data_IF_258805757691
#
_entry.id   IF_258805757691
#
_cell.length_a   1.000
_cell.length_b   1.000
_cell.length_c   1.000
_cell.angle_alpha   90.00
_cell.angle_beta   90.00
_cell.angle_gamma   90.00
#
_symmetry.space_group_name_H-M   'P 1'
#
loop_
_entity.id
_entity.type
_entity.pdbx_description
1 polymer ?
#
# COMPACT_ATOMS: atom_id res chain seq x y z
N UNK A 1 -26.12 -25.91 8.06
CA UNK A 1 -25.25 -24.62 8.01
C UNK A 1 -24.01 -24.61 6.58
N UNK A 2 -24.62 -23.71 5.88
CA UNK A 2 -23.90 -23.43 4.83
C UNK A 2 -23.95 -22.02 4.66
N UNK A 3 -22.46 -21.67 4.75
CA UNK A 3 -21.97 -20.77 4.83
C UNK A 3 -20.43 -20.14 4.76
N UNK A 4 -19.66 -20.41 4.73
CA UNK A 4 -18.08 -20.38 4.15
C UNK A 4 -17.45 -20.31 2.83
N UNK A 5 -17.54 -20.98 2.33
CA UNK A 5 -16.95 -20.76 1.04
C UNK A 5 -17.55 -19.84 -0.16
N UNK A 6 -18.53 -19.16 -0.14
CA UNK A 6 -19.42 -18.30 -1.50
C UNK A 6 -18.27 -16.77 -1.17
N UNK A 7 -17.66 -16.67 -0.34
CA UNK A 7 -16.27 -14.90 0.47
C UNK A 7 -15.55 -15.17 -0.66
N UNK A 8 -14.57 -16.49 -1.03
CA UNK A 8 -13.38 -16.21 -2.18
C UNK A 8 -14.04 -16.84 -3.72
N UNK A 9 -15.30 -16.80 -3.72
CA UNK A 9 -15.66 -16.77 -5.43
C UNK A 9 -16.02 -15.21 -5.99
N UNK A 10 -16.01 -14.17 -5.28
CA UNK A 10 -16.04 -12.89 -5.67
C UNK A 10 -14.81 -12.17 -5.39
N UNK A 11 -13.70 -12.61 -5.29
CA UNK A 11 -11.73 -12.13 -5.41
C UNK A 11 -12.01 -11.29 -7.16
N UNK A 12 -12.44 -10.23 -7.24
CA UNK A 12 -12.03 -9.60 -8.43
C UNK A 12 -10.43 -9.82 -8.55
N UNK A 13 -10.62 -9.26 -10.11
CA UNK A 13 -8.99 -8.87 -10.38
C UNK A 13 -7.94 -8.03 -9.80
N UNK A 14 -7.50 -7.79 -9.36
CA UNK A 14 -6.71 -6.67 -9.16
C UNK A 14 -5.13 -6.97 -9.38
N UNK A 15 -4.55 -5.88 -9.95
CA UNK A 15 -3.29 -5.43 -10.74
C UNK A 15 -2.78 -3.99 -10.35
N UNK A 16 -1.93 -4.06 -9.55
CA UNK A 16 -0.87 -2.83 -9.05
C UNK A 16 -0.74 -2.07 -10.25
N UNK A 17 -0.59 -1.11 -10.86
CA UNK A 17 0.46 -0.19 -11.32
C UNK A 17 1.36 0.72 -11.21
N UNK A 18 1.21 1.83 -10.13
CA UNK A 18 2.03 2.18 -10.08
C UNK A 18 1.57 3.38 -8.65
N UNK A 19 2.72 4.10 -7.69
CA UNK A 19 2.66 5.02 -7.33
C UNK A 19 2.99 6.09 -7.41
N UNK A 20 1.92 7.46 -7.49
CA UNK A 20 2.27 8.67 -7.83
C UNK A 20 2.58 9.76 -6.75
N UNK A 21 2.69 10.56 -6.49
CA UNK A 21 2.59 12.35 -6.23
C UNK A 21 3.10 12.22 -4.37
N UNK A 22 4.11 11.31 -4.29
CA UNK A 22 4.86 10.46 -3.06
C UNK A 22 5.16 12.06 -1.95
N UNK A 23 4.90 12.31 -1.08
CA UNK A 23 4.68 13.13 -0.42
C UNK A 23 5.33 12.53 0.59
N UNK A 24 6.44 13.02 1.52
CA UNK A 24 7.13 13.02 2.80
C UNK A 24 6.14 13.92 4.11
N UNK A 25 5.66 13.18 4.67
CA UNK A 25 5.05 14.19 6.01
C UNK A 25 6.42 14.67 6.69
N UNK A 26 6.27 16.62 6.85
CA UNK A 26 7.48 16.74 8.33
C UNK A 26 7.09 16.55 9.46
N UNK A 27 8.20 15.42 9.47
CA UNK A 27 7.70 14.84 11.92
C UNK A 27 9.20 15.35 11.96
N UNK A 28 9.21 14.90 13.19
CA UNK A 28 10.81 15.59 14.23
C UNK A 28 10.71 13.90 15.01
N UNK A 29 10.42 12.72 14.31
CA UNK A 29 10.81 11.53 14.60
C UNK A 29 11.46 10.54 13.67
N UNK A 30 12.38 10.62 14.26
CA UNK A 30 14.27 10.29 13.50
C UNK A 30 13.69 8.36 13.12
N UNK A 31 13.33 7.77 13.57
CA UNK A 31 13.09 6.33 13.19
C UNK A 31 12.01 6.20 12.28
N UNK A 32 10.72 7.07 12.16
CA UNK A 32 10.12 6.72 11.34
C UNK A 32 9.56 7.68 10.10
N UNK A 33 9.22 7.26 8.95
CA UNK A 33 8.82 8.47 8.12
C UNK A 33 7.48 7.72 7.71
N UNK A 34 6.69 8.89 7.90
CA UNK A 34 5.74 8.78 7.35
C UNK A 34 5.33 9.39 5.15
N UNK A 35 4.41 8.82 4.97
CA UNK A 35 4.58 9.02 3.33
C UNK A 35 3.31 9.01 3.24
N UNK A 36 2.59 10.26 2.22
CA UNK A 36 1.33 9.60 1.34
C UNK A 36 1.61 9.42 -0.22
N UNK A 37 0.58 8.95 -0.87
CA UNK A 37 0.77 8.50 -2.06
C UNK A 37 -0.11 8.42 -3.08
N UNK A 38 -0.29 8.59 -4.17
CA UNK A 38 -1.57 8.03 -5.00
C UNK A 38 -1.17 6.71 -5.70
N UNK A 39 -2.47 5.46 -5.13
CA UNK A 39 -2.05 4.55 -5.24
C UNK A 39 -3.04 3.74 -6.74
N UNK A 40 -2.12 4.10 -8.24
CA UNK A 40 -2.89 3.21 -9.39
C UNK A 40 -3.11 2.14 -9.64
N UNK A 41 -4.44 1.27 -9.76
CA UNK A 41 -4.28 -0.27 -9.74
C UNK A 41 -5.62 -0.26 -10.68
N UNK A 42 -5.67 -1.29 -11.52
CA UNK A 42 -6.59 -1.66 -11.61
C UNK A 42 -7.88 -2.95 -11.26
N UNK A 43 -8.81 -2.90 -11.15
CA UNK A 43 -9.34 -4.01 -10.84
C UNK A 43 -11.02 -4.15 -11.63
N UNK A 44 -11.00 -5.65 -11.75
CA UNK A 44 -11.71 -6.01 -12.93
C UNK A 44 -11.95 -4.93 -14.13
N UNK A 45 -10.97 -4.55 -14.79
CA UNK A 45 -10.77 -4.28 -16.01
C UNK A 45 -10.79 -2.45 -15.80
N UNK A 46 -11.34 -2.01 -14.84
CA UNK A 46 -11.87 -0.74 -14.50
C UNK A 46 -10.38 -0.12 -14.16
N UNK A 47 -9.52 1.26 -14.33
CA UNK A 47 -8.66 1.74 -13.39
C UNK A 47 -9.20 2.52 -12.43
N UNK A 48 -8.44 2.32 -11.13
CA UNK A 48 -8.83 3.08 -10.04
C UNK A 48 -7.41 3.75 -9.40
N UNK A 49 -8.05 4.77 -8.86
CA UNK A 49 -7.02 5.65 -7.95
C UNK A 49 -7.49 5.93 -6.57
N UNK A 50 -6.74 5.18 -5.61
CA UNK A 50 -6.83 5.52 -4.11
C UNK A 50 -5.84 6.24 -3.22
N UNK A 51 -6.16 7.19 -2.42
CA UNK A 51 -4.78 7.54 -1.64
C UNK A 51 -4.49 6.70 -0.67
N UNK A 52 -3.55 6.68 -0.53
CA UNK A 52 -2.45 5.90 0.60
C UNK A 52 -1.60 6.75 1.51
N UNK A 53 -1.60 5.99 2.77
CA UNK A 53 -0.34 6.29 4.04
C UNK A 53 0.45 5.35 4.24
N UNK A 54 1.31 5.37 3.59
CA UNK A 54 2.95 4.42 3.99
C UNK A 54 3.64 5.07 4.82
N UNK A 55 4.20 4.24 5.71
CA UNK A 55 5.36 4.46 7.03
C UNK A 55 6.39 3.26 6.84
N UNK A 56 7.08 4.02 7.02
CA UNK A 56 8.50 3.16 7.14
C UNK A 56 9.14 3.70 8.44
N UNK A 57 9.01 2.39 9.50
CA UNK A 57 9.84 2.29 10.40
C UNK A 57 11.19 1.52 10.44
N UNK A 58 12.22 2.07 11.73
CA UNK A 58 13.53 1.40 11.80
C UNK A 58 13.61 1.60 12.87
N UNK A 59 13.56 -0.61 13.11
CA UNK A 59 13.92 -0.77 15.00
C UNK A 59 14.93 -0.28 15.06
N UNK A 60 15.57 -0.85 16.53
CA UNK A 60 16.81 -0.54 16.97
C UNK A 60 17.72 -1.33 16.21
N UNK A 61 17.54 -2.31 16.22
CA UNK A 61 18.35 -3.65 15.10
C UNK A 61 18.12 -2.91 13.67
N UNK A 62 18.00 -1.87 13.10
CA UNK A 62 18.40 -1.76 11.85
C UNK A 62 17.28 -2.57 11.02
N UNK A 63 16.06 -3.14 11.53
CA UNK A 63 15.04 -4.23 10.70
C UNK A 63 13.96 -2.73 10.13
N UNK A 64 13.86 -3.02 8.61
CA UNK A 64 12.60 -2.27 8.38
C UNK A 64 11.15 -2.96 7.91
N UNK A 65 10.22 -2.18 8.66
CA UNK A 65 9.21 -2.10 8.76
C UNK A 65 8.33 -1.17 7.79
N UNK A 66 7.35 -2.00 6.82
CA UNK A 66 6.49 -1.10 5.88
C UNK A 66 4.75 -1.58 6.27
N UNK A 67 4.18 -0.42 6.83
CA UNK A 67 2.74 -0.43 6.94
C UNK A 67 2.31 0.02 5.56
N UNK A 68 0.97 -0.45 5.17
CA UNK A 68 0.21 0.53 4.03
C UNK A 68 -0.93 1.03 4.99
N UNK A 69 -1.67 1.82 4.58
CA UNK A 69 -2.88 2.32 5.02
C UNK A 69 -4.09 2.85 4.03
N UNK A 70 -4.71 2.66 3.23
CA UNK A 70 -5.98 2.98 2.59
C UNK A 70 -6.57 4.63 3.45
N UNK A 71 -6.61 5.33 2.95
CA UNK A 71 -7.60 6.88 3.06
C UNK A 71 -8.96 6.50 3.49
N UNK A 72 -9.41 6.31 2.35
CA UNK A 72 -10.63 5.75 1.78
C UNK A 72 -10.81 4.46 2.08
N UNK A 73 -12.39 3.95 2.44
CA UNK A 73 -12.85 2.70 2.11
C UNK A 73 -12.77 1.94 1.26
N UNK A 74 -12.69 0.38 1.35
CA UNK A 74 -12.20 -0.47 0.47
C UNK A 74 -13.61 -1.29 0.51
N UNK A 75 -14.01 -1.32 -0.66
CA UNK A 75 -15.13 -2.53 -0.75
C UNK A 75 -15.22 -3.94 -1.43
N UNK A 76 -13.99 -4.01 -1.78
CA UNK A 76 -13.78 -5.39 -2.04
C UNK A 76 -12.49 -6.15 -1.48
N UNK A 77 -11.65 -7.15 -2.04
CA UNK A 77 -10.45 -7.85 -1.00
C UNK A 77 -9.14 -6.98 -1.28
N UNK A 78 -8.71 -6.52 -1.27
CA UNK A 78 -7.15 -5.68 -1.17
C UNK A 78 -5.69 -6.12 -0.66
N UNK A 79 -5.84 -7.63 -0.12
CA UNK A 79 -5.01 -7.96 0.55
C UNK A 79 -3.49 -8.42 -0.61
N UNK A 80 -3.87 -8.35 -2.02
CA UNK A 80 -2.76 -8.58 -2.90
C UNK A 80 -2.40 -7.13 -3.55
N UNK A 81 -3.67 -6.24 -3.27
CA UNK A 81 -2.83 -4.75 -3.70
C UNK A 81 -1.99 -4.13 -2.93
N UNK A 82 -2.12 -4.76 -1.48
CA UNK A 82 -1.54 -4.29 0.10
C UNK A 82 -0.05 -4.69 -0.13
N UNK A 83 0.06 -5.88 -0.24
CA UNK A 83 1.45 -6.73 -0.59
C UNK A 83 2.40 -5.71 -1.88
N UNK A 84 1.22 -5.76 -3.04
CA UNK A 84 1.79 -5.14 -3.93
C UNK A 84 2.68 -3.82 -3.50
N UNK A 85 1.65 -3.10 -3.40
CA UNK A 85 2.14 -1.26 -2.83
C UNK A 85 3.00 -1.82 -1.71
N UNK A 86 3.48 -2.54 -0.90
CA UNK A 86 4.52 -2.87 0.02
C UNK A 86 5.81 -2.75 -0.60
N UNK A 87 5.77 -4.18 -1.43
CA UNK A 87 7.10 -4.39 -2.12
C UNK A 87 7.80 -3.38 -2.96
N UNK A 88 7.05 -2.56 -3.84
CA UNK A 88 6.86 -1.08 -4.60
C UNK A 88 7.79 -0.50 -3.60
N UNK A 89 7.31 0.02 -2.60
CA UNK A 89 7.69 0.77 -1.44
C UNK A 89 8.97 0.33 -1.18
N UNK A 90 9.09 -0.69 -0.51
CA UNK A 90 10.37 -0.97 -0.16
C UNK A 90 11.29 -1.22 -1.36
N UNK A 91 11.62 -1.30 -2.69
CA UNK A 91 12.09 -1.21 -3.71
C UNK A 91 12.18 0.42 -4.06
N UNK A 92 11.63 1.03 -4.13
CA UNK A 92 11.61 2.70 -3.53
C UNK A 92 12.81 3.50 -2.47
N UNK A 93 12.12 2.48 -1.40
CA UNK A 93 13.24 3.06 -0.17
C UNK A 93 14.70 2.37 -0.27
N UNK A 94 15.05 1.61 -1.20
CA UNK A 94 16.33 0.64 -1.24
C UNK A 94 17.12 1.15 -2.59
N UNK A 95 16.12 1.58 -2.94
CA UNK A 95 16.83 2.46 -4.43
C UNK A 95 17.26 4.10 -3.88
N UNK A 96 16.92 4.66 -2.78
CA UNK A 96 16.67 5.87 -2.75
C UNK A 96 15.85 6.82 -3.39
N UNK A 97 14.96 6.21 -3.90
CA UNK A 97 14.21 7.17 -4.88
C UNK A 97 12.83 7.52 -4.17
N UNK A 98 12.61 7.14 -2.68
CA UNK A 98 11.91 7.80 -2.40
C UNK A 98 12.14 9.51 -1.92
N UNK A 99 11.11 10.96 -1.81
CA UNK A 99 11.70 11.82 -1.68
C UNK A 99 11.73 12.14 -0.19
#
# INVERSE_FOLDING_TARGET
MLASWDLFKRAGIVKFISLANIKKECSHIYYRSVYFADAFYEYNGLKEVKHVKFIIEVTPLNEKHVTIEFLEPLNYPVLSLMVAIKRHVIELNTKGELP
#
